data_IF_342102455978
#
_entry.id   IF_342102455978
#
_cell.length_a   1.000
_cell.length_b   1.000
_cell.length_c   1.000
_cell.angle_alpha   90.00
_cell.angle_beta   90.00
_cell.angle_gamma   90.00
#
_symmetry.space_group_name_H-M   'P 1'
#
loop_
_entity.id
_entity.type
_entity.pdbx_description
1 polymer ?
#
# COMPACT_ATOMS: atom_id res chain seq x y z
N UNK A 1 15.51 1.52 2.60
CA UNK A 1 14.30 1.22 3.19
C UNK A 1 13.31 1.20 2.32
N UNK A 2 12.50 0.55 1.83
CA UNK A 2 11.42 0.41 1.32
C UNK A 2 10.14 1.08 2.39
N UNK A 3 9.49 1.80 1.73
CA UNK A 3 7.68 2.88 2.49
C UNK A 3 6.94 2.05 1.53
N UNK A 4 6.00 2.09 2.85
CA UNK A 4 4.69 1.66 2.02
C UNK A 4 4.07 2.86 1.65
N UNK A 5 2.77 3.10 0.79
CA UNK A 5 2.03 4.06 0.54
C UNK A 5 1.71 5.39 0.85
N UNK A 6 1.28 4.81 2.47
CA UNK A 6 0.42 5.41 3.57
C UNK A 6 1.82 6.50 4.37
N UNK A 7 3.21 5.87 4.35
CA UNK A 7 4.11 6.89 4.26
C UNK A 7 4.73 7.78 3.37
N UNK A 8 4.77 7.26 2.47
CA UNK A 8 4.61 8.70 1.23
C UNK A 8 3.51 9.46 1.12
N UNK A 9 2.18 8.89 1.48
CA UNK A 9 1.33 10.16 1.36
C UNK A 9 1.58 11.15 2.93
N UNK A 10 1.77 10.85 3.68
CA UNK A 10 2.22 11.45 4.25
C UNK A 10 3.29 12.38 4.52
N UNK A 11 4.71 12.03 3.86
CA UNK A 11 5.97 12.97 3.77
C UNK A 11 5.38 13.97 2.74
N UNK A 12 4.68 13.65 1.55
CA UNK A 12 4.26 14.66 0.64
C UNK A 12 3.13 15.29 1.26
N UNK A 13 2.77 14.88 2.06
CA UNK A 13 1.01 15.86 1.80
C UNK A 13 0.19 15.25 1.27
N UNK A 14 0.29 14.49 0.81
CA UNK A 14 -0.52 13.69 -0.16
C UNK A 14 -1.83 13.34 0.53
N UNK A 15 -3.20 13.66 -0.04
CA UNK A 15 -4.57 12.97 0.75
C UNK A 15 -4.80 11.61 -0.42
N UNK A 16 -5.67 10.76 0.29
CA UNK A 16 -5.96 9.79 -0.37
C UNK A 16 -6.89 10.29 -1.80
N UNK A 17 -7.71 11.05 -1.84
CA UNK A 17 -8.38 12.20 -2.85
C UNK A 17 -7.71 12.48 -3.86
N UNK A 18 -6.25 12.98 -3.17
CA UNK A 18 -5.33 13.78 -3.96
C UNK A 18 -4.78 12.79 -4.77
N UNK A 19 -4.34 11.39 -4.30
CA UNK A 19 -3.82 10.45 -4.53
C UNK A 19 -4.74 9.60 -5.37
N UNK A 20 -6.02 9.67 -5.46
CA UNK A 20 -6.82 9.37 -6.57
C UNK A 20 -6.78 9.69 -7.90
N UNK A 21 -7.07 11.03 -7.54
CA UNK A 21 -7.09 11.87 -8.92
C UNK A 21 -5.93 11.90 -9.91
N UNK A 22 -5.04 11.80 -8.93
CA UNK A 22 -2.85 12.20 -9.56
C UNK A 22 -2.99 10.75 -10.20
N UNK A 23 -3.16 9.38 -9.68
CA UNK A 23 -2.91 8.14 -10.61
C UNK A 23 -3.88 7.51 -11.23
N UNK A 24 -5.34 8.21 -11.07
CA UNK A 24 -6.28 7.34 -11.80
C UNK A 24 -7.46 6.71 -11.56
N UNK A 25 -6.39 6.56 -10.54
CA UNK A 25 -7.51 5.13 -9.39
C UNK A 25 -8.32 5.41 -8.76
N UNK A 26 -9.63 4.79 -7.92
CA UNK A 26 -10.75 4.66 -7.50
C UNK A 26 -10.08 5.39 -5.81
N UNK A 27 -10.94 6.10 -5.79
CA UNK A 27 -10.51 6.50 -3.73
C UNK A 27 -10.73 5.23 -3.32
N UNK A 28 -12.10 4.20 -3.53
CA UNK A 28 -12.18 3.14 -2.65
C UNK A 28 -11.05 1.82 -2.81
N UNK A 29 -10.34 1.64 -4.02
CA UNK A 29 -9.08 1.34 -4.21
C UNK A 29 -7.97 1.81 -3.62
N UNK A 30 -7.53 3.34 -3.45
CA UNK A 30 -6.75 4.22 -2.65
C UNK A 30 -6.91 3.85 -1.46
N UNK A 31 -7.90 4.40 -0.86
CA UNK A 31 -7.89 3.54 0.56
C UNK A 31 -7.72 2.26 0.85
N UNK A 32 -8.28 0.98 -0.27
CA UNK A 32 -7.56 -0.17 0.56
C UNK A 32 -6.27 -0.37 0.24
N UNK A 33 -5.64 0.37 -0.56
CA UNK A 33 -3.94 0.06 -0.65
C UNK A 33 -3.36 0.73 0.48
N UNK A 34 -3.45 1.98 0.96
CA UNK A 34 -3.23 2.74 2.14
C UNK A 34 -3.40 2.10 3.47
N UNK A 35 -4.45 1.14 3.82
CA UNK A 35 -4.88 0.37 4.62
C UNK A 35 -4.08 -1.05 4.74
N UNK A 36 -3.58 -1.68 3.83
CA UNK A 36 -2.65 -2.50 3.15
C UNK A 36 -3.70 -3.97 3.14
N UNK A 37 -4.97 -3.21 2.64
CA UNK A 37 -6.14 -4.62 2.58
C UNK A 37 -5.88 -5.42 1.28
N UNK A 38 -5.28 -4.42 -0.13
CA UNK A 38 -5.64 -4.40 -1.17
C UNK A 38 -3.50 -4.82 -1.37
N UNK A 39 -3.58 -6.04 -2.73
CA UNK A 39 -2.63 -6.69 -3.14
C UNK A 39 -2.76 -5.92 -4.50
N UNK A 40 -2.34 -4.45 -4.94
CA UNK A 40 -2.61 -4.00 -6.19
C UNK A 40 -1.96 -4.91 -7.25
N UNK A 41 -2.44 -4.47 -8.40
CA UNK A 41 -2.15 -4.97 -9.57
C UNK A 41 -0.90 -4.37 -10.64
N UNK A 42 0.15 -4.57 -10.99
CA UNK A 42 1.06 -4.26 -11.83
C UNK A 42 0.71 -2.89 -12.02
N UNK A 43 -0.30 -2.50 -13.09
CA UNK A 43 -0.24 -1.55 -13.46
C UNK A 43 -0.80 -0.21 -12.27
N UNK A 44 -1.07 -0.50 -11.29
CA UNK A 44 -1.88 0.13 -10.70
C UNK A 44 -0.52 0.62 -9.92
N UNK A 45 -0.05 -0.24 -9.65
CA UNK A 45 1.84 0.13 -8.52
C UNK A 45 2.50 0.81 -9.90
N UNK A 46 2.49 1.08 -10.86
CA UNK A 46 2.68 1.57 -11.81
C UNK A 46 2.27 3.52 -11.55
N UNK A 47 1.09 3.07 -11.37
CA UNK A 47 0.27 4.64 -11.58
C UNK A 47 0.45 5.12 -9.97
N UNK A 48 0.76 4.60 -9.39
CA UNK A 48 0.71 5.06 -7.81
C UNK A 48 2.84 6.11 -7.58
N UNK A 49 3.51 5.06 -8.48
CA UNK A 49 4.80 4.95 -8.26
C UNK A 49 4.94 5.92 -8.89
N UNK A 50 4.34 6.28 -10.32
CA UNK A 50 4.54 7.47 -11.03
C UNK A 50 4.01 8.68 -10.55
N UNK A 51 3.27 8.81 -9.05
CA UNK A 51 2.41 9.86 -8.53
C UNK A 51 3.78 10.40 -7.33
N UNK A 52 4.69 9.75 -6.98
CA UNK A 52 5.83 9.75 -5.96
C UNK A 52 6.50 9.92 -6.80
N UNK A 53 7.14 9.62 -8.16
CA UNK A 53 8.11 9.96 -8.65
C UNK A 53 9.15 8.82 -8.40
N UNK A 54 8.80 7.86 -7.87
CA UNK A 54 9.68 6.72 -7.24
C UNK A 54 9.60 5.26 -8.07
N UNK A 55 10.48 4.41 -8.25
CA UNK A 55 10.64 3.56 -8.78
C UNK A 55 9.41 2.49 -7.86
N UNK A 56 8.49 1.64 -8.69
CA UNK A 56 7.93 0.42 -7.65
C UNK A 56 8.57 -0.01 -6.72
N UNK A 57 9.80 -0.94 -6.87
CA UNK A 57 10.76 -1.47 -6.05
C UNK A 57 10.83 -0.89 -4.90
N UNK A 58 11.05 0.37 -4.42
CA UNK A 58 10.89 1.49 -3.40
C UNK A 58 9.67 1.54 -2.71
N UNK A 59 8.46 1.00 -3.23
CA UNK A 59 7.40 1.24 -2.48
C UNK A 59 7.44 -0.28 -1.40
N UNK A 60 7.10 -0.42 -0.40
CA UNK A 60 6.39 -1.14 0.03
C UNK A 60 4.99 -1.69 -0.29
N UNK A 61 4.91 -2.73 -1.27
CA UNK A 61 3.06 -3.20 -1.55
C UNK A 61 2.89 -4.39 -0.15
N UNK A 62 2.53 -3.94 0.29
CA UNK A 62 2.53 -4.92 1.77
C UNK A 62 0.77 -5.46 2.17
N UNK A 63 0.42 -6.51 1.90
CA UNK A 63 -0.80 -6.73 2.75
C UNK A 63 0.05 -7.45 4.01
N UNK A 64 -0.81 -6.32 5.43
CA UNK A 64 -0.20 -7.31 6.40
C UNK A 64 -1.34 -8.48 6.76
N UNK A 65 -0.90 -9.50 6.63
CA UNK A 65 -1.31 -11.05 7.23
C UNK A 65 -0.43 -10.40 8.58
N UNK A 66 -1.36 -10.74 9.70
CA UNK A 66 -1.00 -10.90 11.11
C UNK A 66 -0.32 -12.04 10.60
N UNK A 67 0.92 -12.66 10.77
CA UNK A 67 1.52 -13.89 11.66
C UNK A 67 0.73 -13.93 12.82
N UNK A 68 -0.32 -14.55 13.31
CA UNK A 68 -0.90 -14.97 14.47
C UNK A 68 0.22 -16.20 14.66
N UNK A 69 1.47 -16.08 15.54
CA UNK A 69 1.59 -17.45 15.80
C UNK A 69 0.56 -17.96 16.95
N UNK A 70 -0.23 -18.88 15.93
CA UNK A 70 -1.16 -19.84 17.13
C UNK A 70 -0.03 -20.99 17.47
N UNK A 71 0.71 -20.55 18.89
CA UNK A 71 1.26 -21.76 19.65
C UNK A 71 0.44 -22.60 20.00
N UNK A 72 0.22 -24.02 18.42
CA UNK A 72 -0.42 -24.66 19.08
C UNK A 72 -0.01 -25.45 20.74
N UNK A 73 -0.44 -25.42 21.71
CA UNK A 73 -0.16 -26.74 22.25
C UNK A 73 -0.70 -28.11 21.85
N UNK A 74 -0.38 -29.03 21.56
CA UNK A 74 -0.70 -30.14 21.68
C UNK A 74 -1.02 -30.87 23.01
N UNK A 75 -1.58 -31.53 23.27
CA UNK A 75 -1.90 -32.52 24.35
C UNK A 75 -0.78 -33.90 24.34
N UNK A 76 0.36 -33.37 24.88
CA UNK A 76 0.91 -34.94 25.49
C UNK A 76 2.07 -34.71 26.66
#
# INVERSE_FOLDING_TARGET
MSKDVATLCHERMLTAEGLSMRSGLELNRVHAILLGRWTPSPSERQCIAAVFEVEITEIAWGHKTPIQHIYGHGPG
#
